data_IF_543011798905
#
_entry.id   IF_543011798905
#
_cell.length_a   1.000
_cell.length_b   1.000
_cell.length_c   1.000
_cell.angle_alpha   90.00
_cell.angle_beta   90.00
_cell.angle_gamma   90.00
#
_symmetry.space_group_name_H-M   'P 1'
#
loop_
_entity.id
_entity.type
_entity.pdbx_description
1 polymer ?
#
# COMPACT_ATOMS: atom_id res chain seq x y z
N UNK A 1 19.42 11.62 -0.59
CA UNK A 1 18.12 11.50 0.94
C UNK A 1 18.62 10.47 2.08
N UNK A 2 19.35 11.31 3.32
CA UNK A 2 19.22 10.50 4.50
C UNK A 2 17.83 9.46 4.61
N UNK A 3 17.90 8.25 5.65
CA UNK A 3 16.81 7.88 5.99
C UNK A 3 15.48 8.72 6.77
N UNK A 4 15.79 9.90 7.57
CA UNK A 4 14.83 10.22 8.26
C UNK A 4 14.29 11.28 7.39
N UNK A 5 15.15 11.94 6.18
CA UNK A 5 14.50 12.35 4.92
C UNK A 5 13.37 11.75 4.36
N UNK A 6 13.63 10.73 4.24
CA UNK A 6 12.64 9.84 2.79
C UNK A 6 11.32 9.41 4.29
N UNK A 7 11.48 9.46 5.55
CA UNK A 7 10.61 8.97 6.41
C UNK A 7 9.21 10.20 6.09
N UNK A 8 9.66 11.10 6.33
CA UNK A 8 9.73 12.95 6.25
C UNK A 8 8.93 13.11 4.97
N UNK A 9 9.40 12.80 3.85
CA UNK A 9 9.30 12.97 2.71
C UNK A 9 8.21 12.33 1.89
N UNK A 10 7.56 10.56 2.14
CA UNK A 10 6.68 9.68 2.27
C UNK A 10 5.53 10.10 2.36
N UNK A 11 4.68 10.58 1.52
CA UNK A 11 3.30 10.66 1.46
C UNK A 11 2.60 9.63 0.48
N UNK A 12 1.33 9.55 0.85
CA UNK A 12 0.21 8.92 -0.11
C UNK A 12 -0.31 9.44 -1.19
N UNK A 13 0.50 8.94 -2.23
CA UNK A 13 -0.13 9.66 -3.58
C UNK A 13 -1.00 9.34 -4.38
N UNK A 14 -1.96 9.90 -4.87
CA UNK A 14 -3.31 9.03 -5.48
C UNK A 14 -3.05 10.16 -6.77
N UNK A 15 -2.70 10.07 -7.26
CA UNK A 15 -2.15 10.93 -9.23
C UNK A 15 -1.18 10.80 -9.78
N UNK A 16 -1.06 9.83 -10.63
CA UNK A 16 0.27 9.77 -11.09
C UNK A 16 0.36 10.09 -12.81
N UNK A 17 1.54 10.64 -13.07
CA UNK A 17 2.08 10.50 -14.50
C UNK A 17 2.27 9.45 -15.04
N UNK A 18 1.00 9.27 -17.10
CA UNK A 18 1.01 8.11 -17.29
C UNK A 18 2.24 7.71 -18.25
N UNK A 19 2.75 9.13 -18.36
CA UNK A 19 3.82 9.14 -19.91
C UNK A 19 5.04 7.98 -19.86
N UNK A 20 5.68 7.90 -18.78
CA UNK A 20 6.85 7.27 -18.12
C UNK A 20 6.91 5.78 -17.59
N UNK A 21 7.88 5.41 -18.05
CA UNK A 21 8.04 3.30 -17.60
C UNK A 21 8.83 3.83 -16.15
N UNK A 22 8.80 2.81 -15.51
CA UNK A 22 9.47 2.75 -13.97
C UNK A 22 10.64 1.68 -14.68
N UNK A 23 11.66 2.31 -14.60
CA UNK A 23 12.89 1.14 -14.91
C UNK A 23 12.92 -0.34 -14.18
N UNK A 24 12.73 -1.96 -14.66
CA UNK A 24 12.83 -2.95 -14.24
C UNK A 24 13.49 -3.04 -12.90
N UNK A 25 14.65 -2.25 -12.65
CA UNK A 25 15.53 -2.13 -12.47
C UNK A 25 15.64 -1.54 -10.80
N UNK A 26 15.08 -0.41 -11.16
CA UNK A 26 14.07 0.36 -10.14
C UNK A 26 13.07 -0.70 -9.29
N UNK A 27 12.40 -0.73 -10.04
CA UNK A 27 10.85 -1.97 -9.54
C UNK A 27 11.97 -3.02 -8.62
N UNK A 28 12.84 -3.66 -8.93
CA UNK A 28 13.71 -5.15 -8.46
C UNK A 28 14.57 -4.33 -7.09
N UNK A 29 15.17 -3.29 -7.17
CA UNK A 29 15.59 -2.79 -5.97
C UNK A 29 14.64 -2.13 -4.72
N UNK A 30 13.00 -2.02 -5.44
CA UNK A 30 12.04 -1.26 -4.09
C UNK A 30 11.73 -2.98 -3.32
N UNK A 31 11.16 -3.75 -4.72
CA UNK A 31 10.94 -4.74 -4.10
C UNK A 31 12.08 -6.06 -3.23
N UNK A 32 12.95 -5.88 -3.14
CA UNK A 32 14.67 -6.18 -2.61
C UNK A 32 14.24 -5.89 -1.07
N UNK A 33 14.45 -4.45 -1.24
CA UNK A 33 13.76 -3.60 0.09
C UNK A 33 12.66 -4.01 0.94
N UNK A 34 11.69 -4.43 0.27
CA UNK A 34 10.69 -5.02 0.65
C UNK A 34 10.74 -6.28 0.94
N UNK A 35 11.12 -7.14 0.52
CA UNK A 35 11.07 -8.61 1.09
C UNK A 35 12.62 -8.59 2.23
N UNK A 36 13.28 -7.51 2.67
CA UNK A 36 14.23 -7.44 3.45
C UNK A 36 12.92 -7.24 4.82
N UNK A 37 12.51 -6.84 5.08
CA UNK A 37 11.21 -6.89 6.04
C UNK A 37 11.29 -8.21 6.79
N UNK A 38 11.20 -8.00 8.58
CA UNK A 38 11.00 -8.69 9.17
C UNK A 38 10.24 -9.71 9.21
N UNK A 39 9.62 -10.90 9.66
CA UNK A 39 8.40 -11.26 9.57
C UNK A 39 8.72 -12.68 10.52
N UNK A 40 7.40 -13.09 11.07
CA UNK A 40 7.49 -13.62 12.49
C UNK A 40 8.25 -15.19 12.25
N UNK A 41 9.05 -15.05 13.27
CA UNK A 41 10.02 -16.80 13.40
C UNK A 41 10.24 -16.78 11.97
N UNK A 42 10.67 -15.65 11.71
CA UNK A 42 10.84 -15.43 10.03
C UNK A 42 10.82 -16.06 8.85
N UNK A 43 9.83 -16.63 9.46
CA UNK A 43 9.24 -17.44 8.11
C UNK A 43 8.60 -17.19 6.64
N UNK A 44 9.45 -15.57 6.16
CA UNK A 44 9.29 -15.04 5.02
C UNK A 44 7.91 -15.93 4.32
N UNK A 45 7.09 -15.87 4.97
CA UNK A 45 5.76 -16.09 3.84
C UNK A 45 5.05 -15.22 3.66
N UNK A 46 5.56 -13.86 2.95
CA UNK A 46 5.00 -12.77 2.26
C UNK A 46 5.76 -12.93 0.77
N UNK A 47 4.83 -13.23 -0.36
CA UNK A 47 5.29 -13.23 -1.77
C UNK A 47 4.39 -11.53 -2.53
N UNK A 48 4.71 -11.22 -3.64
CA UNK A 48 4.65 -10.42 -4.84
C UNK A 48 3.73 -10.26 -5.86
N UNK A 49 2.87 -10.44 -6.46
CA UNK A 49 2.77 -10.44 -7.77
C UNK A 49 3.24 -8.97 -8.42
N UNK A 50 3.79 -8.70 -8.91
CA UNK A 50 4.18 -7.04 -9.76
C UNK A 50 4.13 -6.89 -11.25
N UNK A 51 3.12 -5.56 -11.42
CA UNK A 51 2.14 -5.49 -12.36
C UNK A 51 2.79 -4.44 -13.29
N UNK A 52 3.62 -4.62 -14.15
CA UNK A 52 3.98 -3.39 -15.00
C UNK A 52 2.74 -3.07 -16.41
N UNK A 53 2.13 -4.79 -16.89
CA UNK A 53 0.95 -4.44 -17.89
C UNK A 53 -0.50 -3.39 -17.51
N UNK A 54 -0.09 -2.36 -18.70
CA UNK A 54 -1.21 -1.23 -18.39
C UNK A 54 -2.45 -1.73 -19.03
N UNK A 55 -2.57 -3.12 -19.19
CA UNK A 55 -3.73 -3.97 -19.74
C UNK A 55 -4.50 -4.37 -18.65
N UNK A 56 -3.70 -4.97 -17.85
CA UNK A 56 -4.13 -5.86 -16.71
C UNK A 56 -4.32 -4.83 -15.63
N UNK A 57 -3.35 -3.64 -15.11
CA UNK A 57 -3.65 -2.29 -14.47
C UNK A 57 -5.32 -2.15 -14.70
N UNK A 58 -5.34 -1.68 -15.94
CA UNK A 58 -6.56 -1.27 -16.31
C UNK A 58 -8.15 -2.02 -15.78
N UNK A 59 -7.64 -3.19 -16.14
CA UNK A 59 -8.54 -4.59 -15.46
C UNK A 59 -9.16 -4.57 -14.18
N UNK A 60 -7.78 -4.21 -13.38
CA UNK A 60 -7.34 -4.86 -12.07
C UNK A 60 -8.38 -3.28 -11.42
N UNK A 61 -8.72 -2.54 -12.31
CA UNK A 61 -8.96 -0.48 -12.04
C UNK A 61 -10.42 -1.17 -11.76
N UNK A 62 -11.15 -2.07 -12.85
CA UNK A 62 -12.48 -1.92 -13.01
C UNK A 62 -13.06 -2.76 -11.75
N UNK A 63 -12.05 -3.90 -10.78
CA UNK A 63 -13.30 -4.06 -9.71
C UNK A 63 -13.36 -2.92 -8.96
N UNK A 64 -12.93 -1.85 -8.22
CA UNK A 64 -12.83 -0.65 -7.88
C UNK A 64 -13.98 -0.17 -8.31
N UNK A 65 -15.00 -0.02 -7.60
CA UNK A 65 -16.63 0.55 -7.50
C UNK A 65 -16.02 2.33 -6.94
N UNK A 66 -16.50 2.93 -8.00
CA UNK A 66 -16.41 4.45 -7.98
C UNK A 66 -17.13 4.92 -6.81
N UNK A 67 -16.64 5.57 -6.00
CA UNK A 67 -17.44 5.81 -4.86
C UNK A 67 -17.16 7.42 -4.00
N UNK A 68 -17.94 8.05 -4.11
CA UNK A 68 -18.07 9.34 -3.35
C UNK A 68 -18.17 9.91 -1.96
N UNK A 69 -17.47 11.10 -1.65
CA UNK A 69 -17.69 11.22 -0.08
C UNK A 69 -18.83 12.53 -0.40
N UNK A 70 -19.90 11.94 0.28
CA UNK A 70 -21.18 13.30 -0.01
C UNK A 70 -21.03 13.94 1.36
N UNK A 71 -20.66 13.39 2.30
CA UNK A 71 -20.91 14.15 3.54
C UNK A 71 -19.71 15.71 3.89
N UNK A 72 -20.43 16.63 4.53
CA UNK A 72 -19.90 17.41 4.86
C UNK A 72 -18.63 17.48 6.12
N UNK A 73 -17.38 17.58 5.26
CA UNK A 73 -16.16 17.59 6.48
C UNK A 73 -16.03 18.18 7.62
N UNK A 74 -16.20 17.79 8.11
CA UNK A 74 -15.64 18.43 10.07
C UNK A 74 -14.87 18.07 10.70
N UNK A 75 -13.88 17.40 10.18
CA UNK A 75 -12.66 16.82 10.73
C UNK A 75 -11.54 16.85 9.47
N UNK A 76 -10.34 16.93 10.01
CA UNK A 76 -9.08 16.79 8.94
C UNK A 76 -9.21 15.30 8.51
N UNK A 77 -9.74 14.39 8.87
CA UNK A 77 -9.52 13.43 8.51
C UNK A 77 -10.98 13.21 7.64
N UNK A 78 -11.76 14.14 7.53
CA UNK A 78 -13.46 14.18 6.80
C UNK A 78 -12.88 14.53 5.67
N UNK A 79 -11.89 15.70 5.73
CA UNK A 79 -11.30 16.49 4.42
C UNK A 79 -10.00 15.20 3.51
N UNK A 80 -9.82 14.38 4.42
CA UNK A 80 -8.96 13.14 3.72
C UNK A 80 -9.81 12.62 3.21
N UNK A 81 -10.85 12.32 3.23
CA UNK A 81 -11.77 11.15 2.72
C UNK A 81 -12.64 11.75 1.52
N UNK A 82 -12.89 13.04 1.68
CA UNK A 82 -13.25 13.59 0.40
C UNK A 82 -11.80 13.82 -0.47
N UNK A 83 -10.70 13.80 -0.45
CA UNK A 83 -10.05 13.91 -1.64
C UNK A 83 -10.05 12.32 -1.69
N UNK A 84 -9.72 11.32 -0.67
CA UNK A 84 -9.02 9.73 -1.13
C UNK A 84 -10.08 8.68 -1.58
N UNK A 85 -11.48 8.92 -1.03
CA UNK A 85 -12.16 8.20 -1.37
C UNK A 85 -12.65 8.36 -3.48
N UNK A 86 -12.96 9.18 -3.88
CA UNK A 86 -13.21 8.91 -5.03
C UNK A 86 -11.90 9.21 -6.05
N UNK A 87 -10.73 8.62 -5.60
CA UNK A 87 -9.57 8.79 -6.61
C UNK A 87 -9.11 7.04 -5.93
N UNK A 88 -10.03 5.94 -5.81
CA UNK A 88 -9.44 4.80 -5.25
C UNK A 88 -9.81 4.36 -6.30
N UNK A 89 -10.01 4.15 -7.12
CA UNK A 89 -10.06 3.51 -9.35
C UNK A 89 -9.26 4.55 -9.41
N UNK A 90 -9.18 5.74 -9.78
CA UNK A 90 -8.31 6.77 -11.14
C UNK A 90 -6.93 6.24 -10.06
N UNK A 91 -6.80 6.43 -9.19
CA UNK A 91 -5.14 6.29 -8.61
C UNK A 91 -4.46 4.81 -9.15
N UNK A 92 -5.16 3.67 -9.48
CA UNK A 92 -4.53 2.12 -10.22
C UNK A 92 -4.79 2.30 -11.62
N UNK A 93 -5.70 2.97 -12.04
CA UNK A 93 -5.66 3.36 -13.15
C UNK A 93 -4.66 4.11 -14.23
N UNK A 94 -3.62 5.71 -13.25
CA UNK A 94 -3.23 6.26 -13.74
C UNK A 94 -1.70 5.60 -12.68
N UNK A 95 -1.56 4.79 -11.95
CA UNK A 95 -0.43 4.15 -11.49
C UNK A 95 0.60 3.08 -13.01
N UNK A 96 1.74 3.59 -12.92
CA UNK A 96 2.51 2.49 -13.49
C UNK A 96 3.21 1.32 -13.48
N UNK A 97 3.09 0.95 -12.02
CA UNK A 97 3.27 -0.25 -11.66
C UNK A 97 2.26 -0.37 -10.04
N UNK A 98 1.84 -1.66 -10.29
CA UNK A 98 0.96 -2.53 -9.19
C UNK A 98 1.65 -3.31 -8.44
N UNK A 99 1.85 -3.59 -7.26
CA UNK A 99 2.23 -4.41 -6.75
C UNK A 99 1.24 -5.44 -5.69
N UNK A 100 0.74 -6.00 -5.92
CA UNK A 100 -0.32 -7.12 -4.64
C UNK A 100 0.66 -7.73 -4.06
N UNK A 101 0.19 -7.04 -2.63
CA UNK A 101 1.05 -8.11 -1.38
C UNK A 101 0.05 -9.05 -0.76
N UNK A 102 0.85 -10.20 -1.08
CA UNK A 102 0.20 -11.47 -0.50
C UNK A 102 0.74 -11.90 0.96
N UNK A 103 0.34 -12.64 1.20
CA UNK A 103 0.73 -13.90 2.30
C UNK A 103 0.30 -14.95 2.35
N UNK A 104 0.87 -15.78 2.87
CA UNK A 104 0.50 -17.61 2.98
C UNK A 104 0.15 -17.82 4.51
N UNK A 105 -1.13 -18.11 4.96
CA UNK A 105 -1.26 -18.63 6.41
C UNK A 105 -0.79 -20.02 6.43
N UNK A 106 0.21 -20.27 7.23
CA UNK A 106 1.40 -20.90 7.88
C UNK A 106 1.10 -21.42 8.83
N UNK A 107 0.45 -21.25 10.31
CA UNK A 107 -0.04 -21.24 10.99
C UNK A 107 -1.12 -21.62 11.57
N UNK A 108 -1.48 -22.97 12.36
CA UNK A 108 -2.60 -22.85 12.82
C UNK A 108 -3.07 -22.35 14.13
N UNK A 109 -2.09 -21.82 14.41
CA UNK A 109 -2.35 -20.59 15.32
C UNK A 109 -2.70 -19.30 15.41
N UNK A 110 -3.10 -19.08 14.01
CA UNK A 110 -3.77 -17.33 13.53
C UNK A 110 -5.00 -17.31 13.88
N UNK A 111 -5.85 -18.45 14.91
CA UNK A 111 -6.86 -18.06 15.93
C UNK A 111 -7.09 -18.06 17.34
N UNK A 112 -5.89 -17.74 17.51
CA UNK A 112 -5.25 -17.52 18.74
C UNK A 112 -5.87 -16.28 19.71
N UNK A 113 -6.47 -16.25 20.49
CA UNK A 113 -7.02 -14.89 21.13
C UNK A 113 -5.99 -13.45 21.29
N UNK A 114 -4.49 -14.47 21.37
CA UNK A 114 -3.35 -13.55 22.15
C UNK A 114 -2.75 -13.07 20.53
N UNK A 115 -3.45 -12.53 19.17
CA UNK A 115 -3.20 -11.85 18.44
C UNK A 115 -1.59 -11.95 17.47
N UNK A 116 -1.71 -13.84 17.91
CA UNK A 116 -0.35 -14.31 17.00
C UNK A 116 -0.73 -14.82 15.89
N UNK A 117 -2.36 -15.05 15.21
CA UNK A 117 -2.70 -14.58 14.10
C UNK A 117 -2.52 -13.53 12.91
N UNK A 118 -2.36 -12.71 13.52
CA UNK A 118 -2.00 -10.77 13.16
C UNK A 118 -0.28 -10.73 13.18
N UNK A 119 0.30 -12.13 13.48
CA UNK A 119 2.00 -11.71 12.92
C UNK A 119 2.16 -11.92 11.58
N UNK A 120 1.66 -12.33 10.82
CA UNK A 120 1.66 -12.96 9.41
C UNK A 120 0.65 -11.50 8.66
N UNK A 121 -0.18 -11.25 8.77
CA UNK A 121 -0.49 -9.97 8.34
C UNK A 121 0.28 -9.00 8.92
N UNK A 122 1.02 -8.88 9.78
CA UNK A 122 1.59 -7.23 10.70
C UNK A 122 3.12 -7.67 9.69
N UNK A 123 3.54 -8.85 9.54
CA UNK A 123 4.49 -8.89 8.22
C UNK A 123 4.64 -8.81 7.52
N UNK A 124 3.40 -8.76 6.81
CA UNK A 124 3.25 -8.20 5.36
C UNK A 124 2.99 -6.44 5.25
N UNK A 125 2.17 -5.34 6.54
CA UNK A 125 2.78 -4.58 6.63
C UNK A 125 4.02 -3.68 6.62
N UNK A 126 4.71 -4.59 7.33
CA UNK A 126 6.51 -4.20 7.60
C UNK A 126 6.72 -4.26 6.64
N UNK A 127 6.52 -5.28 5.16
CA UNK A 127 7.18 -5.29 3.71
C UNK A 127 6.12 -4.07 3.49
N UNK A 128 5.36 -3.56 3.34
CA UNK A 128 4.90 -2.52 2.66
C UNK A 128 5.40 -1.25 2.85
N UNK A 129 5.51 -1.31 4.50
CA UNK A 129 6.47 0.08 4.83
C UNK A 129 7.75 0.11 3.99
N UNK A 130 8.48 -0.65 3.52
CA UNK A 130 9.72 -0.86 3.53
C UNK A 130 9.63 -0.52 1.62
N UNK A 131 8.50 -1.14 1.08
CA UNK A 131 8.74 -0.23 -0.36
C UNK A 131 8.17 0.53 -0.27
N UNK A 132 7.25 1.43 -0.04
CA UNK A 132 6.97 2.43 0.47
C UNK A 132 8.22 3.64 0.38
N UNK A 133 8.87 3.40 1.37
CA UNK A 133 9.87 4.09 1.60
C UNK A 133 11.51 4.20 0.66
N UNK A 134 11.27 2.69 0.01
CA UNK A 134 12.47 2.33 -1.21
C UNK A 134 11.57 3.03 -2.06
N UNK A 135 10.83 3.24 -2.47
CA UNK A 135 10.24 3.89 -3.38
C UNK A 135 10.46 5.46 -3.40
N UNK A 136 10.42 5.87 -2.11
CA UNK A 136 10.68 7.18 -1.61
C UNK A 136 11.68 7.70 -2.42
N UNK A 137 12.58 6.95 -1.60
CA UNK A 137 14.01 7.30 -1.59
C UNK A 137 14.27 7.01 -3.39
N UNK A 138 13.57 6.34 -4.29
CA UNK A 138 13.95 6.29 -5.37
C UNK A 138 13.32 7.24 -6.42
N UNK A 139 12.41 7.97 -5.45
CA UNK A 139 12.01 9.64 -6.31
C UNK A 139 10.30 9.34 -7.05
N UNK A 140 9.99 7.88 -6.59
CA UNK A 140 8.23 7.66 -7.06
C UNK A 140 7.55 7.83 -6.12
N UNK A 141 6.41 8.16 -6.73
CA UNK A 141 4.92 8.24 -5.69
C UNK A 141 4.17 7.06 -5.11
N UNK A 142 3.64 7.31 -4.18
CA UNK A 142 3.66 5.70 -3.40
C UNK A 142 1.82 5.83 -3.01
N UNK A 143 0.82 4.99 -3.71
CA UNK A 143 0.11 4.34 -2.92
C UNK A 143 -0.96 3.29 -1.98
N UNK A 144 -1.77 3.19 -1.65
CA UNK A 144 -1.96 2.02 -1.17
C UNK A 144 -3.56 1.75 -1.40
N UNK A 145 -4.08 0.50 -2.28
CA UNK A 145 -5.86 0.49 -2.01
C UNK A 145 -5.49 -1.42 -1.13
N UNK A 146 -6.75 -1.15 -0.54
CA UNK A 146 -6.92 -2.30 0.47
C UNK A 146 -7.98 -2.81 -0.36
N UNK A 147 -8.29 -4.17 -1.26
CA UNK A 147 -9.50 -4.53 -1.58
C UNK A 147 -10.41 -4.73 -0.45
N UNK A 148 -11.60 -4.78 -0.86
CA UNK A 148 -12.53 -5.08 0.48
C UNK A 148 -13.41 -6.20 0.10
N UNK A 149 -14.39 -6.91 0.41
CA UNK A 149 -15.56 -7.51 0.10
C UNK A 149 -15.51 -8.35 -1.08
N UNK A 150 -16.49 -7.93 -2.23
CA UNK A 150 -16.54 -8.45 -3.43
C UNK A 150 -15.42 -8.79 -4.06
N UNK A 151 -14.81 -7.34 -4.33
CA UNK A 151 -13.49 -6.34 -4.98
C UNK A 151 -12.50 -7.36 -4.44
N UNK A 152 -11.79 -7.62 -3.33
CA UNK A 152 -11.21 -8.92 -3.21
C UNK A 152 -11.03 -10.10 -3.84
N UNK A 153 -12.08 -10.82 -3.93
CA UNK A 153 -12.92 -11.83 -3.87
C UNK A 153 -12.51 -12.10 -6.27
N UNK A 154 -13.03 -10.66 -6.25
CA UNK A 154 -12.33 -10.91 -7.90
C UNK A 154 -11.20 -10.61 -8.25
N UNK A 155 -10.63 -9.46 -7.94
CA UNK A 155 -9.22 -9.77 -7.83
C UNK A 155 -8.39 -10.60 -7.74
N UNK A 156 -8.74 -11.49 -6.65
CA UNK A 156 -8.09 -12.88 -6.60
C UNK A 156 -8.64 -13.96 -7.59
N UNK A 157 -9.35 -13.75 -8.05
CA UNK A 157 -9.95 -14.96 -9.43
C UNK A 157 -9.35 -14.33 -10.57
N UNK A 158 -9.35 -13.11 -10.85
CA UNK A 158 -8.88 -12.62 -11.85
C UNK A 158 -7.15 -13.01 -11.97
N UNK A 159 -6.46 -12.60 -11.04
CA UNK A 159 -5.09 -12.83 -10.67
C UNK A 159 -4.61 -14.30 -10.27
N UNK A 160 -5.53 -15.04 -10.67
CA UNK A 160 -5.38 -16.60 -10.33
C UNK A 160 -4.61 -16.60 -8.85
N UNK A 161 -5.02 -16.19 -7.79
CA UNK A 161 -4.10 -16.73 -6.58
C UNK A 161 -4.72 -17.39 -5.57
N UNK A 162 -4.01 -18.06 -5.35
CA UNK A 162 -4.28 -19.30 -4.61
C UNK A 162 -5.15 -19.67 -3.39
N UNK A 163 -6.06 -20.84 -3.29
CA UNK A 163 -6.93 -20.31 -2.06
C UNK A 163 -6.31 -19.64 -0.89
N UNK A 164 -4.81 -20.54 -0.37
CA UNK A 164 -4.49 -20.56 0.81
C UNK A 164 -3.46 -19.14 0.64
N UNK A 165 -3.20 -18.44 -0.11
CA UNK A 165 -2.71 -16.75 0.11
C UNK A 165 -3.96 -15.90 0.31
N UNK A 166 -3.27 -14.39 0.74
CA UNK A 166 -4.44 -13.94 1.34
C UNK A 166 -3.66 -12.60 0.72
N UNK A 167 -4.51 -11.41 -0.07
CA UNK A 167 -4.12 -10.18 -0.83
C UNK A 167 -4.38 -8.97 0.47
N UNK A 168 -3.10 -8.44 0.86
CA UNK A 168 -3.24 -7.77 1.91
C UNK A 168 -3.71 -5.93 1.45
N UNK A 169 -3.02 -5.73 0.58
CA UNK A 169 -2.75 -4.60 -0.41
C UNK A 169 -2.49 -4.57 -1.73
N UNK A 170 -3.12 -3.33 -2.53
CA UNK A 170 -2.38 -3.03 -3.56
C UNK A 170 -1.32 -1.83 -3.41
N UNK A 171 -0.15 -1.90 -3.49
CA UNK A 171 0.73 -0.94 -3.68
C UNK A 171 0.82 -0.36 -4.96
N UNK A 172 0.93 1.07 -5.14
CA UNK A 172 0.92 1.82 -6.59
C UNK A 172 1.99 2.75 -6.10
N UNK A 173 2.95 2.34 -7.55
CA UNK A 173 3.85 3.10 -7.89
C UNK A 173 3.79 4.14 -9.17
N UNK A 174 4.24 5.50 -9.21
CA UNK A 174 4.57 6.42 -10.39
C UNK A 174 5.08 7.50 -9.53
N UNK A 175 5.39 8.30 -11.04
CA UNK A 175 6.09 9.42 -11.14
C UNK A 175 4.83 10.38 -10.19
N UNK A 176 5.11 11.73 -9.59
CA UNK A 176 4.48 11.92 -8.97
C UNK A 176 4.44 13.50 -9.78
N UNK A 177 2.86 13.79 -10.38
CA UNK A 177 3.06 15.37 -10.92
C UNK A 177 3.47 16.28 -10.24
N UNK A 178 4.26 17.60 -11.11
CA UNK A 178 4.41 18.19 -10.51
C UNK A 178 3.92 19.31 -9.39
N UNK A 179 2.28 19.61 -10.19
CA UNK A 179 1.43 20.12 -9.44
C UNK A 179 0.15 19.44 -8.41
N UNK A 180 0.77 18.20 -8.06
CA UNK A 180 -0.38 17.07 -6.87
C UNK A 180 -0.85 17.72 -5.77
N UNK A 181 -2.23 18.12 -5.84
CA UNK A 181 -2.11 18.71 -4.33
C UNK A 181 -2.16 17.48 -3.20
N UNK A 182 -1.88 17.77 -2.17
CA UNK A 182 -1.55 16.61 -1.32
C UNK A 182 -2.02 17.39 -0.07
N UNK A 183 -3.02 16.89 0.70
CA UNK A 183 -3.54 17.05 1.93
C UNK A 183 -2.76 17.79 3.11
N UNK A 184 -2.85 18.72 3.74
CA UNK A 184 -2.05 18.88 4.76
C UNK A 184 -1.71 18.04 5.59
N UNK A 185 -0.64 17.47 6.27
CA UNK A 185 0.41 16.51 6.92
C UNK A 185 -0.42 16.84 8.34
N UNK A 186 -0.54 16.24 8.96
CA UNK A 186 -0.71 16.63 10.15
C UNK A 186 0.26 16.05 11.60
N UNK A 187 0.59 17.22 12.07
CA UNK A 187 2.03 16.73 13.27
C UNK A 187 1.95 15.83 14.47
N UNK A 188 2.48 14.83 14.46
CA UNK A 188 1.95 13.70 15.21
C UNK A 188 3.19 14.67 16.69
N UNK A 189 2.55 14.73 17.81
CA UNK A 189 2.73 15.24 19.06
C UNK A 189 3.48 13.81 19.84
N UNK A 190 4.63 13.70 20.14
CA UNK A 190 5.09 12.92 20.39
C UNK A 190 4.57 12.49 21.90
N UNK A 191 4.55 13.44 22.98
CA UNK A 191 4.26 13.86 24.36
C UNK A 191 2.49 13.32 24.42
N UNK A 192 1.83 13.24 23.45
CA UNK A 192 0.55 12.61 23.33
C UNK A 192 0.68 11.24 23.37
N UNK A 193 1.42 10.60 22.93
CA UNK A 193 1.76 9.51 21.75
C UNK A 193 2.27 8.10 22.59
N UNK A 194 3.55 8.75 23.39
CA UNK A 194 4.57 8.39 24.12
C UNK A 194 4.50 7.88 25.41
N UNK A 195 4.15 6.86 25.94
CA UNK A 195 4.44 6.28 27.72
C UNK A 195 5.38 5.88 27.92
N UNK A 196 6.50 6.77 28.91
CA UNK A 196 7.87 6.05 29.22
C UNK A 196 7.31 4.89 30.45
N UNK A 197 7.76 3.68 30.65
CA UNK A 197 7.87 2.93 32.20
C UNK A 197 6.20 2.49 31.98
N UNK A 198 5.41 3.05 32.21
CA UNK A 198 4.03 2.91 31.93
C UNK A 198 3.28 3.61 31.33
N UNK A 199 1.32 3.35 31.35
CA UNK A 199 0.63 3.68 30.66
C UNK A 199 0.35 5.05 31.17
#
# INVERSE_FOLDING_TARGET
>A
MNFYEVINKRRTIRQFEQDDDIPKEVIERILTAGLKAPSGGNLQQCELITITDKDIILDLAKFVIPTSYNKEAKTPQQEMLKISVPRQRSMIEESNCVILVLYQKKHEFSDSPNNLGLQEYGSAWALIENILLAATYEGLGTGIHVPVNKEYQQIKDFMKIPYNYYLVAMVLLGYTPENVLLPKKEEVNINKKVHWNQW
#
